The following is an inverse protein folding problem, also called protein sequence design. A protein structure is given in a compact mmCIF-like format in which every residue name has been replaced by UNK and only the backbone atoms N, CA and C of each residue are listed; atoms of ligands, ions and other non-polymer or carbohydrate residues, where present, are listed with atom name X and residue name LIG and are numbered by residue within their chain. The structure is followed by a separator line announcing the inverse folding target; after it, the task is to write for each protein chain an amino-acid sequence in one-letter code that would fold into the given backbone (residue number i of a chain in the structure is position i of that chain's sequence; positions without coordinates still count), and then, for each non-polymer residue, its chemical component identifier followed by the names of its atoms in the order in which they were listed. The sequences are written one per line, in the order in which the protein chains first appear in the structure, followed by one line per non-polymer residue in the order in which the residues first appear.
data_IF_295252758478
#
_entry.id   IF_295252758478
#
_cell.length_a   1.000
_cell.length_b   1.000
_cell.length_c   1.000
_cell.angle_alpha   90.00
_cell.angle_beta   90.00
_cell.angle_gamma   90.00
#
_symmetry.space_group_name_H-M   'P 1'
#
loop_
_entity.id
_entity.type
_entity.pdbx_description
1 polymer ?
#
# COMPACT_ATOMS: atom_id res chain seq x y z
N UNK A 1 -31.66 5.65 12.60
CA UNK A 1 -31.07 6.44 11.69
C UNK A 1 -30.63 6.02 10.20
N UNK A 2 -30.70 5.98 9.06
CA UNK A 2 -30.21 5.53 7.90
C UNK A 2 -28.86 6.74 7.59
N UNK A 3 -27.91 6.07 8.47
CA UNK A 3 -25.96 7.01 8.14
C UNK A 3 -25.58 6.73 6.69
N UNK A 4 -25.57 7.78 6.61
CA UNK A 4 -24.67 7.87 5.01
C UNK A 4 -23.14 8.02 5.04
N UNK A 5 -22.97 6.13 4.66
CA UNK A 5 -22.22 5.95 5.29
C UNK A 5 -21.01 5.96 3.74
N UNK A 6 -21.30 5.65 2.86
CA UNK A 6 -20.74 5.64 1.59
C UNK A 6 -20.35 7.35 1.12
N UNK A 7 -20.86 8.66 1.79
CA UNK A 7 -20.78 9.60 1.42
C UNK A 7 -18.77 9.63 2.51
N UNK A 8 -18.89 9.02 3.77
CA UNK A 8 -18.09 8.57 4.65
C UNK A 8 -16.90 8.39 4.26
N UNK A 9 -17.21 7.30 3.64
CA UNK A 9 -16.09 6.20 2.72
C UNK A 9 -15.55 6.95 1.74
N UNK A 10 -16.10 7.94 0.80
CA UNK A 10 -15.52 9.00 0.15
C UNK A 10 -14.76 10.11 0.89
N UNK A 11 -15.08 10.83 1.60
CA UNK A 11 -14.60 11.99 2.68
C UNK A 11 -13.11 11.27 3.54
N UNK A 12 -13.47 10.02 3.91
CA UNK A 12 -12.39 8.76 4.15
C UNK A 12 -10.67 9.01 3.23
N UNK A 13 -11.56 8.63 2.35
CA UNK A 13 -10.35 8.48 0.79
C UNK A 13 -9.79 9.77 0.29
N UNK A 14 -10.40 10.73 0.46
CA UNK A 14 -10.16 11.99 -0.79
C UNK A 14 -9.11 12.91 0.59
N UNK A 15 -9.85 12.86 2.49
CA UNK A 15 -8.94 13.33 3.34
C UNK A 15 -7.56 12.42 3.53
N UNK A 16 -7.31 11.22 3.30
CA UNK A 16 -6.16 10.58 3.43
C UNK A 16 -5.18 10.29 2.31
N UNK A 17 -5.97 10.41 0.93
CA UNK A 17 -4.82 10.51 -0.44
C UNK A 17 -4.38 11.72 -0.39
N UNK A 18 -5.55 13.00 -0.20
CA UNK A 18 -5.25 14.33 -0.82
C UNK A 18 -4.93 14.93 0.19
N UNK A 19 -6.06 15.26 0.97
CA UNK A 19 -5.48 16.18 2.23
C UNK A 19 -4.28 15.66 3.17
N UNK A 20 -4.39 15.00 3.57
CA UNK A 20 -3.34 13.96 4.55
C UNK A 20 -1.76 14.24 4.20
N UNK A 21 -1.79 13.59 2.68
CA UNK A 21 -0.43 13.72 1.60
C UNK A 21 0.07 14.91 1.35
N UNK A 22 -0.98 15.56 0.65
CA UNK A 22 -0.37 17.45 0.25
C UNK A 22 -0.08 18.10 1.10
N UNK A 23 -0.93 18.10 2.85
CA UNK A 23 -0.51 18.88 3.66
C UNK A 23 0.94 18.33 4.56
N UNK A 24 1.34 16.77 4.26
CA UNK A 24 2.21 16.77 4.86
C UNK A 24 3.16 16.78 4.41
N UNK A 25 3.45 16.66 2.72
CA UNK A 25 4.59 16.77 1.86
C UNK A 25 4.88 18.44 1.58
N UNK A 26 4.01 19.53 1.74
CA UNK A 26 4.34 20.86 1.35
C UNK A 26 4.73 21.43 3.14
N UNK A 27 3.74 21.01 3.74
CA UNK A 27 4.35 21.86 5.45
C UNK A 27 4.71 21.15 6.20
N UNK A 28 5.45 19.78 6.46
CA UNK A 28 6.05 18.75 7.20
C UNK A 28 5.25 18.35 8.19
N UNK A 29 3.59 18.84 8.28
CA UNK A 29 3.25 18.43 9.94
C UNK A 29 2.80 17.02 9.70
N UNK A 30 3.70 15.72 10.32
CA UNK A 30 3.17 14.64 10.36
C UNK A 30 1.65 14.64 11.08
N UNK A 31 1.68 15.62 11.99
CA UNK A 31 0.08 15.67 12.67
C UNK A 31 -1.07 15.15 12.12
N UNK A 32 -1.04 15.47 11.04
CA UNK A 32 -2.43 15.47 10.26
C UNK A 32 -2.53 14.13 9.52
N UNK A 33 -1.75 12.88 9.57
CA UNK A 33 -1.48 11.39 9.62
C UNK A 33 -2.63 11.15 10.98
N UNK A 34 -3.05 11.87 11.99
CA UNK A 34 -4.00 10.89 12.93
C UNK A 34 -5.57 11.29 12.09
N UNK A 35 -5.81 12.51 11.61
CA UNK A 35 -7.07 12.68 10.40
C UNK A 35 -7.66 10.81 10.09
N UNK A 36 -6.90 10.16 9.40
CA UNK A 36 -7.56 8.72 8.53
C UNK A 36 -7.37 7.90 10.24
N UNK A 37 -6.84 8.21 10.71
CA UNK A 37 -7.24 7.45 11.99
C UNK A 37 -8.02 7.12 12.74
N UNK A 38 -8.43 8.35 13.04
CA UNK A 38 -9.88 9.07 14.03
C UNK A 38 -10.68 8.53 12.79
N UNK A 39 -10.99 8.65 11.85
CA UNK A 39 -12.39 8.57 11.14
C UNK A 39 -12.20 7.31 10.60
N UNK A 40 -11.40 6.41 10.60
CA UNK A 40 -11.48 5.05 11.00
C UNK A 40 -11.96 4.19 12.07
N UNK A 41 -12.01 5.16 13.41
CA UNK A 41 -12.43 4.52 14.40
C UNK A 41 -14.00 5.02 14.59
N UNK A 42 -14.35 6.42 14.14
CA UNK A 42 -15.74 6.91 14.05
C UNK A 42 -16.31 5.72 13.13
N UNK A 43 -15.81 5.59 12.15
CA UNK A 43 -16.28 4.47 10.95
C UNK A 43 -16.85 2.89 11.59
N UNK A 44 -16.00 2.83 12.64
CA UNK A 44 -16.15 1.55 13.44
C UNK A 44 -17.58 1.64 14.38
N UNK A 45 -17.92 2.82 15.10
CA UNK A 45 -18.70 3.50 15.72
C UNK A 45 -19.98 3.22 14.94
N UNK A 46 -19.98 4.19 14.18
CA UNK A 46 -20.98 4.21 13.00
C UNK A 46 -21.31 2.17 12.62
N UNK A 47 -20.72 1.63 12.16
CA UNK A 47 -20.76 0.57 12.40
C UNK A 47 -21.77 -0.26 13.28
N UNK A 48 -21.45 0.04 14.21
CA UNK A 48 -21.76 -0.10 15.47
C UNK A 48 -23.24 0.39 15.77
N UNK A 49 -23.46 1.66 15.61
CA UNK A 49 -24.88 2.71 15.24
C UNK A 49 -26.08 1.73 14.89
N UNK A 50 -24.89 1.26 13.32
CA UNK A 50 -25.83 1.07 12.52
C UNK A 50 -27.16 -0.43 13.07
N UNK A 51 -28.13 0.54 12.29
CA UNK A 51 -29.42 -0.74 12.74
C UNK A 51 -29.57 -1.17 11.38
N UNK A 52 -29.17 -2.57 11.48
CA UNK A 52 -29.69 -3.41 10.14
C UNK A 52 -30.87 -4.06 9.89
N UNK A 53 -31.90 -3.47 8.74
CA UNK A 53 -33.22 -4.23 8.80
C UNK A 53 -33.19 -5.96 8.22
N UNK A 54 -32.12 -6.16 7.90
CA UNK A 54 -31.66 -7.59 7.56
C UNK A 54 -30.71 -7.96 8.21
N UNK A 55 -30.68 -9.25 9.20
CA UNK A 55 -29.77 -10.14 10.24
C UNK A 55 -28.32 -10.46 9.01
N UNK A 56 -27.46 -9.96 9.37
CA UNK A 56 -25.69 -10.51 8.54
C UNK A 56 -26.05 -11.50 8.65
N UNK A 57 -25.86 -12.60 7.12
CA UNK A 57 -26.08 -14.13 7.33
C UNK A 57 -24.86 -14.48 6.39
N UNK A 58 -23.53 -14.49 7.27
CA UNK A 58 -22.44 -14.28 7.06
C UNK A 58 -22.02 -15.91 7.02
N UNK A 59 -21.58 -16.47 5.48
CA UNK A 59 -21.22 -17.43 4.76
C UNK A 59 -20.02 -18.10 5.95
N UNK A 60 -20.42 -19.39 6.13
CA UNK A 60 -18.93 -20.64 6.92
C UNK A 60 -17.84 -19.68 6.75
N UNK A 61 -17.38 -19.39 5.28
CA UNK A 61 -16.36 -18.65 5.01
C UNK A 61 -15.76 -17.68 5.68
N UNK A 62 -16.61 -16.92 5.48
CA UNK A 62 -16.54 -15.02 6.02
C UNK A 62 -16.59 -15.57 7.23
N UNK A 63 -17.07 -16.12 8.32
CA UNK A 63 -16.61 -16.49 9.62
C UNK A 63 -15.52 -16.70 9.39
N UNK A 64 -15.06 -17.60 9.20
CA UNK A 64 -13.68 -18.26 9.32
C UNK A 64 -12.44 -17.28 9.17
N UNK A 65 -13.12 -16.46 8.00
CA UNK A 65 -11.58 -15.19 7.01
C UNK A 65 -12.14 -14.09 8.75
N UNK A 66 -13.15 -13.59 9.37
CA UNK A 66 -13.47 -12.57 10.06
C UNK A 66 -12.87 -13.70 11.42
N UNK A 67 -12.79 -14.50 11.66
CA UNK A 67 -11.94 -15.12 12.90
C UNK A 67 -10.49 -14.76 12.92
N UNK A 68 -10.09 -15.54 11.77
CA UNK A 68 -8.48 -15.34 11.57
C UNK A 68 -8.34 -13.89 11.59
N UNK A 69 -8.98 -12.98 11.12
CA UNK A 69 -8.43 -11.72 10.85
C UNK A 69 -8.70 -11.08 12.29
N UNK A 70 -9.69 -11.07 13.08
CA UNK A 70 -9.69 -10.94 14.76
C UNK A 70 -8.46 -11.43 15.46
N UNK A 71 -8.33 -13.22 15.01
CA UNK A 71 -7.26 -13.56 16.02
C UNK A 71 -5.76 -13.02 15.20
N UNK A 72 -5.79 -12.35 14.29
CA UNK A 72 -4.53 -11.74 13.73
C UNK A 72 -4.32 -10.25 14.36
N UNK A 73 -5.41 -9.72 14.59
CA UNK A 73 -5.25 -8.30 15.09
C UNK A 73 -4.78 -8.26 16.45
N UNK A 74 -5.62 -9.61 17.72
CA UNK A 74 -5.36 -9.83 18.92
C UNK A 74 -3.52 -10.21 19.33
N UNK A 75 -3.53 -10.98 18.26
CA UNK A 75 -1.84 -11.54 18.64
C UNK A 75 -0.92 -10.99 18.21
N UNK A 76 -0.76 -9.77 17.18
CA UNK A 76 -0.32 -8.85 16.45
C UNK A 76 -0.36 -7.48 17.91
N UNK A 77 -1.53 -7.38 18.40
CA UNK A 77 -1.12 -6.57 19.46
C UNK A 77 -0.52 -7.11 20.47
N UNK A 78 -1.03 -8.24 21.09
CA UNK A 78 -0.56 -8.84 22.31
C UNK A 78 1.19 -9.15 22.26
N UNK A 79 1.99 -9.46 20.87
CA UNK A 79 2.71 -9.25 20.46
C UNK A 79 3.74 -8.19 20.35
N UNK A 80 3.14 -7.41 19.93
CA UNK A 80 3.50 -5.81 19.71
C UNK A 80 4.30 -5.06 21.65
N UNK A 81 2.81 -5.23 22.04
CA UNK A 81 2.70 -4.83 23.68
C UNK A 81 3.76 -5.82 24.45
N UNK A 82 4.01 -7.13 24.36
CA UNK A 82 5.26 -7.57 25.25
C UNK A 82 6.00 -7.51 24.82
N UNK A 83 6.83 -7.51 23.23
CA UNK A 83 8.02 -6.93 22.65
C UNK A 83 9.13 -5.93 22.61
N UNK A 84 7.85 -4.77 22.79
CA UNK A 84 8.21 -3.42 22.18
C UNK A 84 7.69 -2.23 23.26
N UNK A 85 6.50 -2.61 23.86
CA UNK A 85 5.87 -1.83 25.03
C UNK A 85 4.78 -1.79 24.24
N UNK A 86 4.00 -0.48 25.36
CA UNK A 86 3.06 -0.07 24.88
C UNK A 86 2.79 1.54 23.74
N UNK A 87 3.98 2.00 23.83
CA UNK A 87 3.74 3.31 22.90
C UNK A 87 4.28 2.86 21.79
N UNK A 88 5.25 2.14 21.36
CA UNK A 88 5.16 1.40 20.42
C UNK A 88 4.17 0.36 19.88
N UNK A 89 3.14 -0.22 20.31
CA UNK A 89 1.97 -0.75 20.25
C UNK A 89 0.62 0.46 19.49
N UNK A 90 0.81 1.31 20.53
CA UNK A 90 0.10 2.49 19.98
C UNK A 90 0.17 2.90 18.33
N UNK A 91 1.62 2.88 18.10
CA UNK A 91 2.09 3.87 17.35
C UNK A 91 1.48 2.82 15.88
N UNK A 92 2.00 1.46 16.37
CA UNK A 92 1.94 0.46 15.19
C UNK A 92 0.42 0.72 14.91
N UNK A 93 -0.50 0.25 16.11
CA UNK A 93 -1.65 0.36 15.89
C UNK A 93 -2.43 1.68 14.93
N UNK A 94 -1.84 2.78 15.24
CA UNK A 94 -2.39 3.76 13.86
C UNK A 94 -2.42 3.49 13.16
N UNK A 95 -1.09 3.17 12.59
CA UNK A 95 -0.20 3.55 11.38
C UNK A 95 -0.59 2.10 10.54
N UNK A 96 -0.91 0.64 10.62
CA UNK A 96 -0.81 -0.26 10.18
C UNK A 96 -2.55 -1.07 10.77
N UNK A 97 -2.75 -1.33 12.15
CA UNK A 97 -4.13 -1.98 12.07
C UNK A 97 -5.04 -1.34 12.31
N UNK A 98 -5.40 0.31 12.18
CA UNK A 98 -6.66 1.07 12.53
C UNK A 98 -7.23 0.72 10.96
N UNK A 99 -6.34 1.58 9.97
CA UNK A 99 -6.17 1.13 8.68
C UNK A 99 -7.00 0.12 8.22
N UNK A 100 -6.50 -1.10 8.48
CA UNK A 100 -7.23 -2.61 8.35
C UNK A 100 -9.06 -2.62 8.61
N UNK A 101 -9.37 -1.98 9.60
CA UNK A 101 -10.57 -1.94 9.83
C UNK A 101 -11.61 -1.35 9.10
N UNK A 102 -10.86 -0.71 8.38
CA UNK A 102 -11.49 -0.52 6.57
C UNK A 102 -12.19 -1.57 6.38
N UNK A 103 -11.20 -2.63 5.55
CA UNK A 103 -11.60 -3.80 5.40
C UNK A 103 -12.36 -4.77 5.86
N UNK A 104 -12.66 -4.31 7.50
CA UNK A 104 -13.59 -5.10 8.26
C UNK A 104 -15.02 -4.54 8.58
N UNK A 105 -14.85 -3.53 8.32
CA UNK A 105 -16.05 -3.27 8.01
C UNK A 105 -16.80 -2.92 6.78
N UNK A 106 -15.68 -3.32 5.74
CA UNK A 106 -16.42 -3.64 4.24
C UNK A 106 -16.73 -5.30 4.61
N UNK A 107 -15.93 -6.12 5.22
CA UNK A 107 -16.58 -7.45 5.74
C UNK A 107 -17.52 -7.87 5.87
N UNK A 108 -18.22 -7.20 7.29
CA UNK A 108 -19.55 -7.02 7.79
C UNK A 108 -20.51 -6.15 6.87
N UNK A 109 -19.98 -6.01 5.66
CA UNK A 109 -21.36 -5.23 4.82
C UNK A 109 -21.87 -4.06 4.93
N UNK A 110 -21.07 -2.64 5.82
CA UNK A 110 -21.31 -1.42 6.18
C UNK A 110 -21.94 -0.74 4.75
N UNK A 111 -21.06 -1.40 3.22
CA UNK A 111 -21.21 -0.35 2.24
C UNK A 111 -21.72 -1.00 1.18
N UNK A 112 -22.64 -0.55 1.00
CA UNK A 112 -23.76 -1.23 -0.32
C UNK A 112 -22.67 -1.18 -1.37
N UNK A 113 -23.23 -2.26 -2.57
CA UNK A 113 -22.05 -2.03 -3.90
C UNK A 113 -22.12 -0.44 -4.46
N UNK A 114 -23.04 0.32 -4.77
CA UNK A 114 -23.38 1.30 -5.29
C UNK A 114 -22.17 2.49 -4.44
N UNK A 115 -21.94 1.57 -3.60
CA UNK A 115 -21.02 2.98 -2.60
C UNK A 115 -19.45 2.76 -3.33
N UNK A 116 -19.36 1.37 -3.21
CA UNK A 116 -18.62 1.15 -3.76
C UNK A 116 -18.02 1.44 -4.78
N UNK A 117 -18.97 1.33 -5.96
CA UNK A 117 -18.78 1.60 -7.33
C UNK A 117 -18.64 3.33 -7.05
N UNK A 118 -19.18 4.48 -6.58
CA UNK A 118 -18.54 5.96 -6.50
C UNK A 118 -17.29 5.76 -5.85
N UNK A 119 -16.68 5.29 -4.73
CA UNK A 119 -15.39 5.36 -4.34
C UNK A 119 -14.30 4.21 -5.21
N UNK A 120 -14.96 3.61 -6.60
CA UNK A 120 -14.13 3.45 -7.53
C UNK A 120 -13.54 4.40 -8.73
N UNK A 121 -15.18 5.12 -8.66
CA UNK A 121 -14.93 6.28 -9.47
C UNK A 121 -14.29 7.42 -8.89
N UNK A 122 -14.18 7.56 -7.79
CA UNK A 122 -12.89 8.87 -7.32
C UNK A 122 -11.95 8.46 -6.98
N UNK A 123 -11.36 7.04 -6.72
CA UNK A 123 -10.44 6.69 -7.13
C UNK A 123 -9.28 6.69 -8.48
N UNK A 124 -10.34 7.01 -9.42
CA UNK A 124 -10.08 7.44 -11.39
C UNK A 124 -10.36 8.73 -11.25
N UNK A 125 -10.46 9.12 -10.24
CA UNK A 125 -10.44 11.13 -10.20
C UNK A 125 -8.58 11.65 -9.86
N UNK A 126 -8.53 10.78 -8.29
CA UNK A 126 -7.83 10.80 -7.81
C UNK A 126 -6.10 9.85 -8.26
N UNK A 127 -6.50 9.06 -9.19
CA UNK A 127 -5.57 8.65 -10.10
C UNK A 127 -4.98 10.12 -11.38
N UNK A 128 -5.90 10.56 -11.60
CA UNK A 128 -5.93 11.85 -12.74
C UNK A 128 -5.18 12.93 -12.29
N UNK A 129 -5.43 13.10 -10.61
CA UNK A 129 -4.69 14.15 -10.23
C UNK A 129 -3.25 13.92 -9.40
N UNK A 130 -3.14 12.37 -9.66
CA UNK A 130 -1.09 12.03 -9.45
C UNK A 130 -0.90 13.19 -10.43
N UNK A 131 -0.99 12.79 -11.63
CA UNK A 131 0.04 13.61 -12.96
C UNK A 131 0.50 15.29 -12.54
N UNK A 132 -0.81 16.04 -12.81
CA UNK A 132 -0.30 17.69 -12.50
C UNK A 132 1.02 17.37 -11.31
N UNK A 133 0.34 16.90 -9.94
CA UNK A 133 1.45 17.33 -9.09
C UNK A 133 2.32 16.59 -9.03
N UNK A 134 2.67 14.88 -9.94
CA UNK A 134 3.74 14.64 -10.00
C UNK A 134 4.78 15.32 -10.92
N UNK A 135 4.62 15.76 -11.85
CA UNK A 135 5.11 16.23 -13.12
C UNK A 135 5.55 17.82 -12.42
N UNK A 136 4.75 18.42 -11.53
CA UNK A 136 5.35 19.48 -10.63
C UNK A 136 6.59 19.54 -9.61
N UNK A 137 6.26 18.07 -8.96
CA UNK A 137 7.29 17.21 -8.16
C UNK A 137 8.85 17.03 -8.95
N UNK A 138 8.67 16.42 -10.31
CA UNK A 138 9.44 16.48 -11.19
C UNK A 138 10.37 17.44 -11.37
N UNK A 139 9.34 18.45 -12.15
CA UNK A 139 10.25 20.09 -12.35
C UNK A 139 10.77 20.89 -11.67
N UNK A 140 10.23 21.11 -10.38
CA UNK A 140 10.35 22.20 -9.70
C UNK A 140 11.32 21.34 -8.13
N UNK A 141 10.77 20.03 -7.73
CA UNK A 141 10.91 19.63 -6.48
C UNK A 141 12.49 18.84 -6.79
N UNK A 142 12.64 18.24 -7.65
CA UNK A 142 13.71 17.23 -7.62
C UNK A 142 14.82 18.36 -8.27
N UNK A 143 14.89 19.03 -9.00
CA UNK A 143 16.20 20.14 -9.04
C UNK A 143 16.43 20.41 -7.86
N UNK A 144 15.71 21.23 -7.22
CA UNK A 144 16.45 21.70 -6.14
C UNK A 144 16.23 20.69 -5.20
N UNK A 145 15.60 19.54 -5.00
CA UNK A 145 16.56 18.55 -3.85
C UNK A 145 18.10 18.24 -4.41
N UNK A 146 18.21 17.57 -5.56
CA UNK A 146 20.11 17.73 -6.61
C UNK A 146 20.61 18.91 -5.93
N UNK A 147 20.23 20.18 -6.38
CA UNK A 147 21.29 21.37 -5.98
C UNK A 147 21.58 21.28 -4.65
N UNK A 148 21.14 20.61 -3.42
CA UNK A 148 21.06 21.05 -2.30
C UNK A 148 21.79 19.48 -1.62
N UNK A 149 20.79 18.39 -1.88
CA UNK A 149 22.01 16.92 -1.49
C UNK A 149 22.32 15.92 -1.93
N UNK A 150 22.72 16.57 -3.70
CA UNK A 150 23.38 15.44 -4.53
C UNK A 150 22.47 14.76 -5.70
N UNK A 151 22.78 14.32 -6.45
CA UNK A 151 21.76 13.64 -7.27
C UNK A 151 21.69 12.14 -6.92
N UNK A 152 22.21 11.24 -5.77
CA UNK A 152 21.53 10.74 -4.85
C UNK A 152 19.85 10.60 -4.42
N UNK A 153 19.56 9.59 -4.99
CA UNK A 153 17.81 9.48 -4.43
C UNK A 153 16.94 10.54 -4.42
N UNK A 154 17.09 11.29 -5.55
CA UNK A 154 16.48 12.54 -6.10
C UNK A 154 14.94 12.30 -6.44
N UNK A 155 14.84 10.71 -7.10
CA UNK A 155 13.42 10.49 -7.12
C UNK A 155 12.47 10.44 -6.52
N UNK A 156 12.87 9.90 -5.22
CA UNK A 156 11.98 9.76 -3.98
C UNK A 156 11.42 10.86 -3.66
N UNK A 157 11.54 11.81 -3.89
CA UNK A 157 10.35 13.49 -3.77
C UNK A 157 9.58 13.28 -4.77
N UNK A 158 8.62 12.67 -5.17
CA UNK A 158 8.37 12.12 -6.40
C UNK A 158 7.28 11.20 -5.98
N UNK A 159 6.06 11.66 -5.38
CA UNK A 159 5.20 10.40 -4.36
C UNK A 159 3.87 10.96 -5.06
N UNK A 160 3.42 12.11 -5.89
CA UNK A 160 2.27 12.66 -6.13
C UNK A 160 1.42 13.30 -4.76
N UNK A 161 0.34 12.22 -4.52
CA UNK A 161 -0.71 13.30 -3.31
C UNK A 161 -0.39 12.70 -2.20
N UNK A 162 0.41 11.27 -2.08
CA UNK A 162 0.73 10.47 -1.08
C UNK A 162 1.57 10.81 0.17
N UNK A 163 2.33 11.50 0.06
CA UNK A 163 2.59 12.63 0.97
C UNK A 163 4.15 12.23 1.17
N UNK A 164 4.86 12.53 1.88
CA UNK A 164 6.55 12.18 2.32
C UNK A 164 7.05 14.02 2.74
N UNK A 165 8.98 13.43 2.92
CA UNK A 165 9.69 14.45 2.73
C UNK A 165 10.30 15.28 1.53
N UNK A 166 9.97 16.52 0.64
CA UNK A 166 10.67 16.57 -0.25
C UNK A 166 12.08 16.03 -0.57
N UNK A 167 12.62 16.71 1.16
CA UNK A 167 13.88 16.83 1.21
C UNK A 167 14.41 15.17 1.74
N UNK A 168 13.69 14.67 2.60
CA UNK A 168 14.03 13.48 3.52
C UNK A 168 13.62 11.63 3.06
N UNK A 169 13.17 12.20 1.83
CA UNK A 169 12.25 10.68 1.16
C UNK A 169 10.46 10.81 0.64
N UNK A 170 10.33 10.14 0.34
CA UNK A 170 8.56 10.22 -0.29
C UNK A 170 8.09 8.72 0.06
N UNK A 171 6.65 9.10 0.67
CA UNK A 171 6.03 7.49 -0.28
C UNK A 171 5.67 7.34 -1.18
N UNK A 172 6.87 7.11 -2.18
CA UNK A 172 6.64 6.35 -3.64
C UNK A 172 6.24 5.74 -3.79
N UNK A 173 6.65 4.38 -2.34
CA UNK A 173 5.33 3.16 -2.94
C UNK A 173 4.44 3.03 -2.85
N UNK A 174 4.02 3.79 -1.68
CA UNK A 174 1.86 4.37 -1.69
C UNK A 174 1.88 4.71 -3.10
N UNK A 175 2.17 5.37 -3.63
CA UNK A 175 1.42 6.22 -4.77
C UNK A 175 1.45 4.71 -5.91
N UNK A 176 2.97 3.90 -5.72
CA UNK A 176 3.21 2.66 -6.74
C UNK A 176 1.93 1.91 -6.36
N UNK A 177 1.41 1.63 -5.41
CA UNK A 177 0.52 0.56 -4.74
C UNK A 177 -0.93 0.65 -5.24
N UNK A 178 -1.17 2.45 -5.30
CA UNK A 178 -2.09 2.76 -5.68
C UNK A 178 -2.33 2.79 -7.20
N UNK A 179 -1.12 2.97 -7.79
CA UNK A 179 -1.50 2.44 -9.88
C UNK A 179 -1.41 1.34 -9.95
N UNK A 180 -0.90 0.40 -8.94
CA UNK A 180 -1.21 -0.99 -9.32
C UNK A 180 -2.81 -1.34 -8.96
N UNK A 181 -3.56 -0.75 -7.86
CA UNK A 181 -4.56 -0.70 -7.31
C UNK A 181 -5.72 -0.46 -8.79
N UNK A 182 -5.35 0.85 -9.42
CA UNK A 182 -5.80 0.62 -10.69
C UNK A 182 -6.08 0.29 -11.71
N UNK A 183 -4.68 -0.29 -11.72
CA UNK A 183 -4.70 -1.63 -13.03
C UNK A 183 -5.27 -2.53 -13.29
N UNK A 184 -5.36 -3.41 -11.41
CA UNK A 184 -6.16 -4.25 -11.49
C UNK A 184 -7.69 -4.23 -11.44
N UNK A 185 -8.17 -2.62 -11.35
CA UNK A 185 -9.41 -2.44 -11.27
C UNK A 185 -9.72 -2.06 -12.84
N UNK A 186 -8.85 -1.78 -13.56
CA UNK A 186 -9.22 -1.94 -14.75
C UNK A 186 -9.12 -2.87 -15.91
N UNK A 187 -8.46 -4.13 -15.32
CA UNK A 187 -8.31 -5.10 -16.16
C UNK A 187 -9.61 -5.71 -15.97
N UNK A 188 -9.84 -5.65 -14.53
CA UNK A 188 -10.95 -6.98 -13.80
C UNK A 188 -12.29 -6.11 -14.63
N UNK A 189 -12.52 -4.63 -14.76
CA UNK A 189 -13.38 -3.89 -15.49
C UNK A 189 -14.29 -4.68 -16.70
N UNK A 190 -12.39 -4.46 -17.50
CA UNK A 190 -12.88 -5.13 -19.09
C UNK A 190 -12.92 -6.52 -19.08
N UNK A 191 -12.46 -7.16 -18.27
CA UNK A 191 -13.04 -8.75 -17.82
C UNK A 191 -14.45 -9.18 -17.60
N UNK A 192 -14.95 -8.25 -17.11
CA UNK A 192 -16.65 -7.83 -16.82
C UNK A 192 -17.36 -7.42 -18.00
N UNK A 193 -16.29 -7.14 -19.15
CA UNK A 193 -17.22 -6.23 -20.02
C UNK A 193 -18.02 -4.86 -20.07
N UNK A 194 -17.18 -4.04 -18.89
CA UNK A 194 -17.91 -3.01 -18.26
C UNK A 194 -16.74 -1.47 -19.21
N UNK A 195 -15.61 -2.20 -19.08
CA UNK A 195 -14.63 -0.97 -20.22
C UNK A 195 -14.33 -1.92 -21.17
N UNK A 196 -13.48 -0.20 -22.44
CA UNK A 196 -13.50 -0.51 -23.28
C UNK A 196 -12.02 -1.01 -23.16
N UNK A 197 -11.12 -2.17 -24.06
CA UNK A 197 -9.74 -2.06 -24.37
C UNK A 197 -8.74 -0.94 -24.40
N UNK A 198 -9.35 0.09 -25.08
CA UNK A 198 -8.99 1.44 -24.86
C UNK A 198 -8.64 2.11 -24.23
N UNK A 199 -9.90 2.05 -22.95
CA UNK A 199 -9.55 2.77 -21.74
C UNK A 199 -8.76 1.65 -20.71
N UNK A 200 -9.10 0.52 -20.60
CA UNK A 200 -7.87 -0.43 -19.95
C UNK A 200 -6.51 0.27 -20.38
N UNK A 201 -6.18 -0.48 -21.36
CA UNK A 201 -4.60 0.09 -22.12
C UNK A 201 -4.47 1.34 -21.59
N UNK A 202 -4.74 2.71 -22.17
CA UNK A 202 -4.24 3.66 -21.52
C UNK A 202 -4.10 3.93 -20.01
N UNK A 203 -5.25 3.60 -19.14
CA UNK A 203 -4.85 3.39 -17.61
C UNK A 203 -3.39 2.65 -17.25
N UNK A 204 -3.26 1.38 -17.53
CA UNK A 204 -2.48 0.82 -17.58
C UNK A 204 -0.92 1.63 -17.80
N UNK A 205 -0.67 2.17 -19.29
CA UNK A 205 0.36 3.08 -19.56
C UNK A 205 0.64 4.09 -18.70
N UNK A 206 -0.63 4.77 -18.49
CA UNK A 206 0.12 5.97 -17.40
C UNK A 206 -0.19 5.23 -16.09
N UNK A 207 -0.50 4.97 -15.78
CA UNK A 207 -0.05 3.82 -14.32
C UNK A 207 1.53 3.37 -14.26
N UNK A 208 2.36 2.49 -15.45
CA UNK A 208 3.47 2.40 -15.44
C UNK A 208 3.85 3.75 -15.50
N UNK A 209 4.01 4.99 -16.85
CA UNK A 209 4.17 6.00 -16.13
C UNK A 209 4.59 6.92 -15.10
N UNK A 210 3.49 6.54 -14.36
CA UNK A 210 3.63 7.17 -13.11
C UNK A 210 4.33 6.62 -12.16
N UNK A 211 4.66 5.19 -12.40
CA UNK A 211 5.61 3.67 -11.52
C UNK A 211 7.18 4.57 -11.86
N UNK A 212 7.60 4.86 -13.26
CA UNK A 212 8.64 5.11 -13.69
C UNK A 212 8.98 6.73 -13.31
N UNK A 213 8.31 7.46 -13.51
CA UNK A 213 8.66 8.57 -12.80
C UNK A 213 8.77 8.28 -11.23
N UNK A 214 8.14 7.93 -10.46
CA UNK A 214 8.16 7.98 -9.11
C UNK A 214 9.60 6.40 -8.79
N UNK A 215 9.94 6.11 -9.79
CA UNK A 215 11.06 5.03 -9.39
C UNK A 215 10.65 3.98 -9.05
N UNK A 216 9.60 3.36 -8.51
CA UNK A 216 8.79 2.71 -7.96
C UNK A 216 9.15 0.59 -9.01
N UNK A 217 10.08 1.00 -8.52
CA UNK A 217 11.01 -0.64 -9.48
C UNK A 217 10.14 -1.75 -8.92
N UNK A 218 9.74 -1.94 -7.64
CA UNK A 218 9.10 -3.24 -7.23
C UNK A 218 7.36 -2.90 -7.57
N UNK A 219 6.85 -2.10 -8.18
CA UNK A 219 5.28 -2.31 -8.81
C UNK A 219 5.46 -2.76 -10.20
N UNK A 220 6.51 -2.41 -10.77
CA UNK A 220 6.54 -2.34 -12.45
C UNK A 220 7.11 -4.03 -12.34
N UNK A 221 7.59 -4.56 -11.08
CA UNK A 221 7.97 -6.34 -11.20
C UNK A 221 6.57 -7.05 -10.61
N UNK A 222 5.99 -6.63 -10.30
CA UNK A 222 4.71 -7.57 -9.58
C UNK A 222 3.70 -7.27 -10.01
N UNK A 223 3.62 -5.80 -10.67
CA UNK A 223 2.19 -5.55 -11.37
C UNK A 223 1.81 -6.75 -12.85
N UNK A 224 3.15 -7.67 -13.14
CA UNK A 224 2.80 -8.47 -14.26
C UNK A 224 2.25 -9.75 -14.24
N UNK A 225 2.55 -10.34 -12.85
CA UNK A 225 1.85 -11.11 -12.16
C UNK A 225 1.08 -10.97 -11.25
N UNK A 226 0.38 -10.22 -10.55
CA UNK A 226 -1.10 -9.75 -10.11
C UNK A 226 -1.93 -9.81 -11.28
N UNK A 227 -1.71 -8.90 -13.02
CA UNK A 227 -2.17 -8.47 -13.85
C UNK A 227 -2.72 -10.05 -14.28
N UNK A 228 -1.37 -11.12 -14.62
CA UNK A 228 -1.67 -12.16 -15.15
C UNK A 228 -2.29 -13.12 -13.90
N UNK A 229 -2.36 -12.97 -12.87
CA UNK A 229 -3.28 -14.03 -11.72
C UNK A 229 -4.85 -13.19 -11.85
N UNK A 230 -5.20 -12.19 -11.63
CA UNK A 230 -6.47 -11.15 -11.84
C UNK A 230 -7.33 -11.91 -13.43
N UNK A 231 -6.08 -12.23 -14.62
CA UNK A 231 -6.57 -12.91 -15.69
C UNK A 231 -6.82 -14.29 -15.70
N UNK A 232 -6.23 -15.09 -14.58
CA UNK A 232 -6.53 -16.43 -14.47
C UNK A 232 -7.74 -16.76 -13.77
N UNK A 233 -7.77 -16.14 -12.52
CA UNK A 233 -9.04 -16.13 -11.54
C UNK A 233 -10.51 -16.10 -12.19
N UNK A 234 -11.29 -16.76 -12.33
CA UNK A 234 -12.36 -17.44 -12.67
C UNK A 234 -13.12 -16.07 -12.22
N UNK A 235 -13.65 -14.77 -13.24
CA UNK A 235 -14.56 -13.87 -12.87
C UNK A 235 -15.99 -14.34 -12.63
N UNK A 236 -16.42 -13.74 -11.50
CA UNK A 236 -17.89 -14.27 -10.84
C UNK A 236 -18.64 -14.34 -12.08
N UNK A 237 -18.70 -15.98 -12.01
CA UNK A 237 -19.92 -16.61 -12.48
C UNK A 237 -20.42 -16.75 -11.65
N UNK A 238 -21.43 -16.65 -11.38
CA UNK A 238 -22.67 -17.67 -10.48
C UNK A 238 -22.65 -19.26 -10.34
N UNK A 239 -22.37 -19.87 -9.30
CA UNK A 239 -22.59 -21.41 -9.30
C UNK A 239 -20.77 -21.74 -9.28
N UNK A 240 -19.55 -21.24 -9.40
CA UNK A 240 -18.43 -21.41 -8.70
C UNK A 240 -18.02 -20.68 -7.26
N UNK A 241 -18.15 -21.84 -6.46
CA UNK A 241 -17.33 -21.58 -5.17
C UNK A 241 -15.92 -21.15 -5.38
N UNK A 242 -14.92 -20.08 -5.68
CA UNK A 242 -14.31 -19.60 -4.44
C UNK A 242 -12.88 -19.50 -4.68
N UNK A 243 -12.29 -18.53 -4.51
CA UNK A 243 -10.47 -18.53 -4.07
C UNK A 243 -10.41 -20.32 -3.70
N UNK A 244 -9.64 -20.75 -4.31
CA UNK A 244 -9.26 -22.49 -4.26
C UNK A 244 -8.02 -22.46 -3.50
N UNK A 245 -8.09 -23.26 -2.56
CA UNK A 245 -6.93 -23.55 -1.93
C UNK A 245 -5.58 -23.72 -2.85
N UNK A 246 -5.55 -23.70 -3.70
CA UNK A 246 -4.66 -23.72 -5.35
C UNK A 246 -4.20 -21.72 -5.09
N UNK A 247 -5.18 -21.26 -4.68
CA UNK A 247 -4.58 -20.00 -5.05
C UNK A 247 -4.23 -18.96 -3.75
N UNK A 248 -4.81 -19.76 -2.96
CA UNK A 248 -4.23 -19.23 -1.90
C UNK A 248 -2.76 -19.61 -1.66
N UNK A 249 -1.79 -20.80 -1.69
CA UNK A 249 -0.84 -21.88 -2.44
C UNK A 249 -0.24 -20.61 -3.02
N UNK A 250 -0.71 -20.75 -3.82
CA UNK A 250 -0.07 -19.54 -4.88
C UNK A 250 0.56 -18.48 -4.33
N UNK A 251 -0.17 -17.63 -3.97
CA UNK A 251 0.31 -16.48 -3.49
C UNK A 251 1.13 -16.51 -1.78
N UNK A 252 0.79 -17.43 -1.17
CA UNK A 252 1.21 -18.10 0.02
C UNK A 252 3.38 -18.47 -0.76
N UNK A 253 3.32 -18.97 -1.81
CA UNK A 253 4.27 -19.66 -2.38
C UNK A 253 4.73 -18.28 -2.97
N UNK A 254 4.16 -17.75 -3.92
CA UNK A 254 4.68 -16.30 -4.32
C UNK A 254 5.32 -15.28 -3.51
N UNK A 255 4.55 -15.30 -1.82
CA UNK A 255 5.35 -14.32 -1.09
C UNK A 255 6.45 -15.05 -0.30
N UNK A 256 7.09 -16.79 0.23
CA UNK A 256 7.95 -17.04 0.19
C UNK A 256 9.00 -16.79 -0.38
N UNK A 257 8.64 -16.92 -1.93
CA UNK A 257 10.02 -17.19 -2.61
C UNK A 257 10.27 -15.47 -2.99
N UNK A 258 9.55 -14.76 -2.75
CA UNK A 258 9.86 -12.68 -2.41
C UNK A 258 10.18 -13.01 -1.33
N UNK A 259 10.32 -13.45 -0.16
CA UNK A 259 11.01 -13.14 0.93
C UNK A 259 12.18 -13.90 1.20
N UNK A 260 12.05 -15.09 0.30
CA UNK A 260 13.64 -15.75 0.00
C UNK A 260 14.37 -14.77 -1.03
N UNK A 261 13.98 -14.09 -1.93
CA UNK A 261 14.93 -13.43 -2.96
C UNK A 261 15.38 -12.33 -2.21
N UNK A 262 14.23 -11.79 -1.47
CA UNK A 262 14.90 -10.57 -0.71
C UNK A 262 16.22 -10.47 0.11
N UNK A 263 15.59 -11.95 0.96
CA UNK A 263 16.91 -12.63 1.93
C UNK A 263 18.32 -13.12 1.19
N UNK A 264 17.89 -13.33 0.22
CA UNK A 264 19.33 -13.66 -0.60
C UNK A 264 20.16 -12.42 -1.52
N UNK A 265 18.95 -11.16 -1.64
CA UNK A 265 19.73 -10.58 -2.56
C UNK A 265 20.42 -9.36 -1.21
N UNK A 266 19.73 -9.75 0.13
CA UNK A 266 20.28 -8.41 1.10
C UNK A 266 21.83 -8.84 1.47
N UNK A 267 21.42 -10.73 1.44
CA UNK A 267 23.13 -11.56 2.08
C UNK A 267 24.06 -11.22 0.76
N UNK A 268 23.82 -11.23 -0.82
CA UNK A 268 24.26 -10.77 -1.59
C UNK A 268 25.17 -9.36 -1.64
N UNK A 269 24.41 -8.41 -1.44
CA UNK A 269 24.82 -7.26 -0.97
C UNK A 269 25.84 -6.96 0.67
N UNK A 270 25.63 -7.87 1.30
CA UNK A 270 26.63 -7.92 2.52
C UNK A 270 27.76 -8.57 1.94
N UNK A 271 27.69 -9.87 1.53
CA UNK A 271 28.63 -10.53 0.96
C UNK A 271 29.81 -9.64 -0.29
N UNK A 272 29.20 -8.45 -0.98
CA UNK A 272 29.59 -8.06 -1.90
C UNK A 272 30.01 -6.64 -0.88
N UNK A 273 29.52 -6.27 0.14
CA UNK A 273 30.12 -5.29 0.85
C UNK A 273 31.63 -5.66 1.65
N UNK A 274 31.37 -7.03 1.99
CA UNK A 274 32.27 -7.79 2.58
C UNK A 274 33.49 -7.89 1.60
N UNK A 275 33.40 -8.22 0.74
CA UNK A 275 34.75 -8.32 -0.24
C UNK A 275 35.30 -6.82 -0.77
N UNK A 276 33.98 -6.01 -1.67
CA UNK A 276 34.90 -4.33 -1.51
C UNK A 276 35.44 -3.77 -0.21
N UNK A 277 35.08 -4.09 1.20
CA UNK A 277 35.70 -3.39 2.30
C UNK A 277 37.05 -4.66 2.21
N UNK A 278 37.51 -5.80 1.79
CA UNK A 278 38.49 -6.39 1.78
C UNK A 278 39.53 -6.03 0.73
N UNK A 279 38.92 -5.95 -0.66
CA UNK A 279 39.61 -5.38 -1.91
C UNK A 279 40.82 -3.98 -1.27
N UNK A 280 39.68 -3.12 -0.45
CA UNK A 280 40.42 -1.73 0.18
C UNK A 280 41.29 -1.72 1.03
N UNK A 281 41.00 -2.39 1.92
CA UNK A 281 42.01 -2.93 2.72
C UNK A 281 43.49 -3.68 2.39
N UNK A 282 43.25 -4.31 1.20
CA UNK A 282 44.10 -4.92 0.58
C UNK A 282 45.31 -3.63 -0.45
N UNK A 283 44.61 -2.68 -1.05
CA UNK A 283 44.96 -1.90 -1.83
C UNK A 283 45.61 -0.91 -0.66
N UNK A 284 45.06 -0.60 0.60
CA UNK A 284 45.85 0.77 1.77
C UNK A 284 47.02 -0.56 2.42
N UNK A 285 48.04 -1.54 2.19
CA UNK A 285 48.81 -2.08 2.89
C UNK A 285 49.02 -2.23 4.49
N UNK A 286 47.81 -1.86 5.00
CA UNK A 286 47.32 -1.99 6.49
C UNK A 286 47.26 -3.67 6.89
N UNK A 287 47.96 -4.19 7.20
CA UNK A 287 48.38 -5.49 8.28
C UNK A 287 48.96 -4.86 9.25
N UNK A 288 47.79 -4.38 10.62
CA UNK A 288 48.12 -4.55 11.75
C UNK A 288 47.73 -5.71 12.81
N UNK A 289 48.09 -6.65 12.94
CA UNK A 289 47.28 -7.06 13.61
C UNK A 289 46.96 -6.34 15.08
N UNK A 290 46.21 -6.75 15.32
CA UNK A 290 45.62 -6.79 17.17
C UNK A 290 45.91 -7.71 17.51
N UNK A 291 47.09 -7.17 18.77
CA UNK A 291 47.89 -8.31 19.79
C UNK A 291 46.31 -8.42 20.89
N UNK A 292 45.81 -9.70 20.91
CA UNK A 292 45.32 -10.23 22.11
C UNK A 292 46.11 -9.59 23.42
N UNK A 293 45.30 -8.70 23.72
CA UNK A 293 45.09 -8.38 25.27
C UNK A 293 43.92 -8.71 26.10
N UNK A 294 44.14 -9.36 26.91
CA UNK A 294 43.25 -10.17 27.76
C UNK A 294 42.16 -9.19 28.64
#
# INVERSE_FOLDING_TARGET
MQLNTGRYLEAFALTTIVFCGTVQYFTGVVAVLWLPFFMVLVMVVLLMMQSRQQPLALSAREKVVLALYLTFIILSLCATVLQSGIVTAIVGFKNELALSLVMFCMLLGMFRESQLHRLTQLFYWLFYVQFPLAIYQVLVVVPKRVALRGEDEKWDSVVGTFGGDPMGGGNTAAMGMFCLLIMLLKVSEFKHGICSFKSMAAHIVLAFFLCVVGEVKFVILLSPFLLALLWIMPAYVSGISKVTLRSLMIIAAGMVVLIFCRYHHSRLQLLVGLWRGSDQKRALGIYRFPRLYF
#
